data_IF_286771935008
#
_entry.id   IF_286771935008
#
_cell.length_a   1.000
_cell.length_b   1.000
_cell.length_c   1.000
_cell.angle_alpha   90.00
_cell.angle_beta   90.00
_cell.angle_gamma   90.00
#
_symmetry.space_group_name_H-M   'P 1'
#
loop_
_entity.id
_entity.type
_entity.pdbx_description
1 polymer ?
#
# COMPACT_ATOMS: atom_id res chain seq x y z
N UNK A 1 13.02 6.26 42.20
CA UNK A 1 13.70 6.67 40.87
C UNK A 1 13.20 5.27 39.94
N UNK A 2 14.25 4.41 40.41
CA UNK A 2 14.33 2.91 39.67
C UNK A 2 12.56 2.41 39.66
N UNK A 3 11.31 2.51 40.59
CA UNK A 3 10.34 1.97 39.99
C UNK A 3 9.40 3.01 39.01
N UNK A 4 9.81 4.30 39.29
CA UNK A 4 8.96 5.44 38.19
C UNK A 4 9.88 5.10 36.65
N UNK A 5 10.82 4.47 36.50
CA UNK A 5 11.39 4.09 35.02
C UNK A 5 10.74 2.74 34.82
N UNK A 6 10.44 2.00 35.04
CA UNK A 6 10.10 0.70 35.05
C UNK A 6 8.10 0.99 34.42
N UNK A 7 7.52 2.08 35.22
CA UNK A 7 6.24 2.55 35.03
C UNK A 7 6.07 3.37 33.71
N UNK A 8 7.50 4.05 33.57
CA UNK A 8 7.47 4.61 31.96
C UNK A 8 7.65 3.93 31.42
N UNK A 9 8.16 2.60 31.35
CA UNK A 9 8.99 2.26 30.44
C UNK A 9 7.39 0.94 30.14
N UNK A 10 6.49 0.41 30.83
CA UNK A 10 5.77 -0.47 30.69
C UNK A 10 4.29 0.40 30.07
N UNK A 11 4.28 1.81 30.08
CA UNK A 11 3.71 2.62 29.86
C UNK A 11 3.67 3.01 28.58
N UNK A 12 4.85 2.94 27.99
CA UNK A 12 5.40 3.80 26.54
C UNK A 12 5.03 2.15 26.08
N UNK A 13 5.34 0.91 26.35
CA UNK A 13 5.23 -0.30 25.90
C UNK A 13 3.37 -0.62 25.90
N UNK A 14 2.61 -0.65 26.61
CA UNK A 14 1.07 0.01 26.40
C UNK A 14 0.62 0.42 25.43
N UNK A 15 0.82 1.47 24.82
CA UNK A 15 -0.04 2.50 24.44
C UNK A 15 0.13 1.91 22.69
N UNK A 16 1.05 1.99 22.43
CA UNK A 16 1.42 1.55 20.45
C UNK A 16 0.49 -0.01 20.76
N UNK A 17 0.37 -0.96 21.51
CA UNK A 17 -0.17 -2.38 21.63
C UNK A 17 -1.43 -1.72 21.18
N UNK A 18 -1.93 -1.09 21.48
CA UNK A 18 -3.76 -0.34 22.32
C UNK A 18 -3.50 0.48 20.78
N UNK A 19 -3.03 0.86 20.35
CA UNK A 19 -3.20 1.60 18.62
C UNK A 19 -3.18 1.12 17.49
N UNK A 20 -2.32 -0.51 17.96
CA UNK A 20 -2.33 -1.50 16.65
C UNK A 20 -4.11 -1.20 15.64
N UNK A 21 -3.90 -1.27 14.30
CA UNK A 21 -5.45 -1.85 13.90
C UNK A 21 -6.03 -3.07 14.60
N UNK A 22 -7.26 -3.31 14.59
CA UNK A 22 -7.66 -4.21 14.98
C UNK A 22 -8.51 -4.80 13.82
N UNK A 23 -9.03 -6.04 14.43
CA UNK A 23 -9.58 -7.12 13.33
C UNK A 23 -10.79 -6.02 12.65
N UNK A 24 -11.32 -5.47 13.07
CA UNK A 24 -12.48 -4.25 12.18
C UNK A 24 -12.16 -3.70 11.47
N UNK A 25 -10.72 -3.20 11.65
CA UNK A 25 -10.41 -2.85 10.54
C UNK A 25 -9.52 -3.13 9.53
N UNK A 26 -9.70 -3.95 9.06
CA UNK A 26 -9.53 -4.63 8.17
C UNK A 26 -10.16 -4.65 6.63
N UNK A 27 -9.72 -4.46 5.72
CA UNK A 27 -10.46 -4.41 4.84
C UNK A 27 -10.77 -6.15 4.25
N UNK A 28 -12.54 -6.55 4.86
CA UNK A 28 -12.80 -7.90 4.10
C UNK A 28 -14.50 -7.87 3.39
N UNK A 29 -13.96 -8.49 2.26
CA UNK A 29 -14.72 -8.59 1.05
C UNK A 29 -15.47 -9.90 0.82
N UNK A 30 -16.94 -9.97 0.41
CA UNK A 30 -17.44 -11.17 0.18
C UNK A 30 -16.87 -12.16 -1.13
N UNK A 31 -16.16 -11.18 -1.62
CA UNK A 31 -15.84 -11.72 -3.40
C UNK A 31 -14.96 -10.92 -3.75
N UNK A 32 -14.32 -11.34 -5.08
CA UNK A 32 -12.80 -10.75 -5.44
C UNK A 32 -13.42 -9.48 -6.68
N UNK A 33 -13.08 -8.10 -6.61
CA UNK A 33 -13.16 -7.50 -7.41
C UNK A 33 -12.77 -7.83 -9.08
N UNK A 34 -13.83 -7.29 -9.82
CA UNK A 34 -13.82 -8.11 -11.52
C UNK A 34 -13.40 -6.99 -11.78
N UNK A 35 -12.90 -5.99 -11.67
CA UNK A 35 -12.51 -4.45 -12.53
C UNK A 35 -11.61 -4.09 -11.62
N UNK A 36 -10.21 -3.86 -12.82
CA UNK A 36 -9.11 -3.37 -12.45
C UNK A 36 -9.07 -2.32 -11.42
N UNK A 37 -10.27 -1.11 -11.80
CA UNK A 37 -10.34 0.16 -11.09
C UNK A 37 -10.61 -0.11 -9.69
N UNK A 38 -11.27 -1.89 -9.40
CA UNK A 38 -11.83 -2.08 -8.03
C UNK A 38 -10.72 -2.87 -7.24
N UNK A 39 -9.53 -3.00 -7.90
CA UNK A 39 -8.31 -3.92 -6.94
C UNK A 39 -7.98 -3.73 -6.07
N UNK A 40 -7.34 -4.41 -5.25
CA UNK A 40 -6.71 -4.29 -3.86
C UNK A 40 -5.60 -4.01 -4.00
N UNK A 41 -5.08 -2.88 -3.88
CA UNK A 41 -3.48 -2.35 -3.82
C UNK A 41 -2.69 -3.08 -2.77
N UNK A 42 -1.38 -3.25 -3.02
CA UNK A 42 -0.34 -3.83 -2.36
C UNK A 42 0.65 -2.77 -2.94
N UNK A 43 1.74 -2.32 -1.53
CA UNK A 43 3.25 -1.83 -1.96
C UNK A 43 3.92 -1.70 -0.61
N UNK A 44 5.26 -1.79 -1.17
CA UNK A 44 5.96 -1.41 -0.21
C UNK A 44 6.67 -0.21 -0.06
N UNK A 45 6.02 0.25 -1.50
CA UNK A 45 6.77 2.18 -2.22
C UNK A 45 7.68 1.77 -3.31
N UNK A 46 8.62 0.73 -3.66
CA UNK A 46 9.08 0.49 -4.21
C UNK A 46 8.28 -0.82 -5.60
N UNK A 47 7.70 -1.55 -5.16
CA UNK A 47 6.72 -2.37 -5.96
C UNK A 47 5.37 -2.03 -5.42
N UNK A 48 4.44 -2.13 -6.26
CA UNK A 48 2.76 -2.36 -6.27
C UNK A 48 2.32 -3.02 -6.83
N UNK A 49 1.43 -3.93 -6.48
CA UNK A 49 0.88 -4.92 -7.21
C UNK A 49 -1.05 -4.54 -6.78
N UNK A 50 -1.73 -4.86 -7.70
CA UNK A 50 -3.02 -4.88 -8.13
C UNK A 50 -3.68 -6.00 -8.49
N UNK A 51 -4.37 -6.58 -7.38
CA UNK A 51 -5.39 -7.86 -6.78
C UNK A 51 -6.92 -8.16 -7.79
N UNK A 52 -7.01 -8.43 -8.41
CA UNK A 52 -8.61 -8.66 -8.98
C UNK A 52 -8.68 -9.86 -9.63
N UNK A 53 -10.02 -10.15 -10.21
CA UNK A 53 -10.54 -11.23 -10.69
C UNK A 53 -11.03 -11.17 -11.95
N UNK A 54 -10.73 -11.29 -13.45
CA UNK A 54 -11.42 -11.93 -14.73
C UNK A 54 -11.54 -13.25 -15.16
N UNK A 55 -12.77 -13.67 -15.52
CA UNK A 55 -13.18 -14.54 -16.29
C UNK A 55 -12.70 -16.25 -15.33
N UNK A 56 -13.12 -15.77 -13.78
CA UNK A 56 -12.46 -16.59 -12.78
C UNK A 56 -11.21 -17.21 -12.91
N UNK A 57 -10.31 -16.08 -13.37
CA UNK A 57 -8.81 -16.30 -13.43
C UNK A 57 -8.32 -15.25 -12.20
N UNK A 58 -7.27 -14.96 -11.38
CA UNK A 58 -6.89 -14.26 -10.77
C UNK A 58 -6.20 -13.38 -11.07
N UNK A 59 -5.74 -12.43 -11.59
CA UNK A 59 -4.71 -11.30 -12.46
C UNK A 59 -4.54 -10.60 -11.03
N UNK A 60 -2.95 -10.42 -11.11
CA UNK A 60 -1.93 -9.66 -10.80
C UNK A 60 -1.55 -8.61 -11.85
N UNK A 61 -1.94 -7.67 -11.44
CA UNK A 61 -0.82 -6.22 -12.76
C UNK A 61 0.13 -5.58 -11.29
N UNK A 62 1.22 -5.65 -11.91
CA UNK A 62 2.73 -5.38 -11.23
C UNK A 62 3.10 -4.11 -11.64
N UNK A 63 3.20 -3.23 -10.77
CA UNK A 63 3.85 -2.35 -11.00
C UNK A 63 5.15 -1.73 -10.42
N UNK A 64 6.52 -0.87 -10.71
CA UNK A 64 7.41 -0.71 -10.13
C UNK A 64 7.82 0.96 -10.47
N UNK A 65 8.25 1.76 -8.98
CA UNK A 65 8.44 2.97 -9.31
C UNK A 65 9.34 3.50 -9.93
N UNK A 66 10.76 2.87 -10.61
CA UNK A 66 11.66 3.14 -11.66
C UNK A 66 11.63 2.85 -13.19
N UNK A 67 10.22 2.03 -12.95
CA UNK A 67 10.11 1.73 -14.76
C UNK A 67 9.28 2.87 -15.21
N UNK A 68 10.05 3.53 -15.84
CA UNK A 68 9.95 4.79 -16.93
C UNK A 68 10.37 4.52 -18.12
N UNK A 69 9.56 5.60 -19.04
CA UNK A 69 10.12 5.60 -20.79
C UNK A 69 11.18 6.45 -20.30
N UNK A 70 12.47 6.09 -20.77
CA UNK A 70 13.42 7.42 -21.29
C UNK A 70 13.67 7.78 -22.39
N UNK A 71 13.13 7.76 -23.10
CA UNK A 71 13.26 7.58 -24.14
C UNK A 71 13.18 9.28 -24.54
N UNK A 72 14.13 10.10 -25.64
CA UNK A 72 14.14 11.86 -25.43
C UNK A 72 12.77 12.03 -26.07
N UNK A 73 11.76 13.12 -25.76
CA UNK A 73 10.54 13.04 -26.37
C UNK A 73 11.29 14.24 -27.44
N UNK A 74 10.28 13.72 -28.81
CA UNK A 74 10.42 14.56 -29.40
C UNK A 74 9.92 16.19 -29.74
N UNK A 75 10.90 17.09 -30.16
CA UNK A 75 10.64 18.36 -29.74
C UNK A 75 9.42 19.18 -28.98
N UNK A 76 10.33 18.57 -27.75
CA UNK A 76 9.97 18.68 -26.22
C UNK A 76 10.25 20.53 -26.25
N UNK A 77 11.35 21.28 -27.01
CA UNK A 77 11.45 22.30 -26.87
C UNK A 77 10.61 23.26 -27.77
N UNK A 78 9.71 23.12 -28.36
CA UNK A 78 8.28 23.45 -29.44
C UNK A 78 6.82 23.38 -28.65
N UNK A 79 7.04 22.77 -26.82
CA UNK A 79 6.19 23.14 -26.59
C UNK A 79 6.25 24.39 -25.99
N UNK A 80 5.14 25.21 -26.43
CA UNK A 80 5.32 26.35 -25.79
C UNK A 80 3.89 26.63 -24.57
N UNK A 81 4.32 27.01 -22.73
CA UNK A 81 2.94 26.88 -21.82
C UNK A 81 2.20 28.17 -21.77
#
# INVERSE_FOLDING_TARGET
MRNCLLFIFYLLYYLPAVAQPGVKDNLVFDSMAKRWDEAIPLGNGWLGALIWQKENKVRISLDRVDLWDDRPMPEIEKLRF
#
